data_IF_683292256626
#
_entry.id   IF_683292256626
#
_cell.length_a   1.000
_cell.length_b   1.000
_cell.length_c   1.000
_cell.angle_alpha   90.00
_cell.angle_beta   90.00
_cell.angle_gamma   90.00
#
_symmetry.space_group_name_H-M   'P 1'
#
loop_
_entity.id
_entity.type
_entity.pdbx_description
1 polymer ?
#
# COMPACT_ATOMS: atom_id res chain seq x y z
N UNK A 1 3.43 -6.35 2.13
CA UNK A 1 2.83 -6.63 1.50
C UNK A 1 1.96 -6.25 0.38
N UNK A 2 1.72 -7.04 -0.91
CA UNK A 2 1.70 -6.76 -1.99
C UNK A 2 -0.15 -6.74 -2.34
N UNK A 3 -0.37 -5.95 -2.93
CA UNK A 3 -2.30 -5.70 -3.65
C UNK A 3 -2.01 -6.71 -4.59
N UNK A 4 -2.75 -8.18 -4.52
CA UNK A 4 -3.14 -8.75 -5.84
C UNK A 4 -3.04 -8.68 -7.03
N UNK A 5 -3.08 -8.95 -8.16
CA UNK A 5 -3.46 -8.01 -9.93
C UNK A 5 -4.78 -7.74 -9.45
N UNK A 6 -5.72 -6.70 -10.18
CA UNK A 6 -6.59 -6.31 -10.25
C UNK A 6 -6.63 -5.07 -11.29
N UNK A 7 -8.10 -4.54 -11.64
CA UNK A 7 -8.40 -4.06 -12.78
C UNK A 7 -9.19 -4.18 -14.16
N UNK A 8 -8.12 -3.93 -15.16
CA UNK A 8 -7.89 -4.79 -16.30
C UNK A 8 -7.31 -6.35 -16.15
N UNK A 9 -6.22 -6.06 -15.48
CA UNK A 9 -5.22 -7.59 -15.52
C UNK A 9 -6.14 -9.03 -14.66
N UNK A 10 -7.13 -8.60 -13.92
CA UNK A 10 -8.21 -9.53 -12.94
C UNK A 10 -9.23 -9.19 -12.23
N UNK A 11 -10.19 -8.70 -13.69
CA UNK A 11 -11.53 -8.12 -13.02
C UNK A 11 -12.48 -8.88 -12.27
N UNK A 12 -11.79 -10.05 -11.79
CA UNK A 12 -12.95 -11.06 -11.20
C UNK A 12 -12.06 -10.62 -9.48
N UNK A 13 -11.29 -9.67 -9.05
CA UNK A 13 -10.67 -9.04 -7.62
C UNK A 13 -11.52 -9.37 -6.92
N UNK A 14 -11.62 -9.82 -5.65
CA UNK A 14 -12.94 -9.25 -4.70
C UNK A 14 -12.64 -7.83 -4.33
N UNK A 15 -11.40 -6.90 -4.53
CA UNK A 15 -11.12 -5.68 -4.47
C UNK A 15 -12.08 -4.69 -5.76
N UNK A 16 -12.43 -5.42 -6.68
CA UNK A 16 -13.24 -4.77 -8.03
C UNK A 16 -14.92 -4.40 -7.35
N UNK A 17 -15.32 -3.24 -8.03
CA UNK A 17 -16.37 -2.54 -7.88
C UNK A 17 -17.16 -1.43 -8.68
N UNK A 18 -17.89 -1.77 -9.60
CA UNK A 18 -18.10 -1.08 -10.53
C UNK A 18 -17.31 -0.90 -11.77
N UNK A 19 -16.46 -2.20 -12.19
CA UNK A 19 -15.06 -2.11 -13.45
C UNK A 19 -14.06 -1.12 -12.32
N UNK A 20 -13.85 -0.73 -11.08
CA UNK A 20 -12.90 -0.34 -10.71
C UNK A 20 -12.13 -0.67 -8.98
N UNK A 21 -11.16 -0.49 -9.17
CA UNK A 21 -10.55 -1.30 -7.77
C UNK A 21 -10.79 -0.42 -6.81
N UNK A 22 -11.89 -1.16 -5.62
CA UNK A 22 -12.17 0.30 -4.80
C UNK A 22 -11.09 0.22 -3.48
N UNK A 23 -9.87 0.04 -3.80
CA UNK A 23 -8.79 0.75 -3.17
C UNK A 23 -7.85 1.58 -4.13
N UNK A 24 -8.36 1.34 -5.50
CA UNK A 24 -7.51 2.97 -6.03
C UNK A 24 -6.26 2.05 -6.40
N UNK A 25 -5.90 0.93 -6.89
CA UNK A 25 -4.81 0.08 -7.42
C UNK A 25 -4.70 0.06 -8.98
N UNK A 26 -3.81 -0.13 -9.75
CA UNK A 26 -2.52 0.16 -9.53
C UNK A 26 -2.63 1.52 -8.29
N UNK A 27 -1.24 2.10 -7.98
CA UNK A 27 -1.42 3.45 -6.90
C UNK A 27 -0.58 4.58 -8.33
N UNK A 28 -0.59 5.51 -8.24
CA UNK A 28 0.79 6.24 -9.27
C UNK A 28 1.89 6.38 -8.37
N UNK A 29 2.86 6.70 -9.72
CA UNK A 29 4.18 7.03 -8.78
C UNK A 29 4.20 8.35 -8.11
N UNK A 30 4.65 8.68 -6.97
CA UNK A 30 4.80 9.47 -6.50
C UNK A 30 5.88 10.11 -5.58
N UNK A 31 6.75 11.40 -5.90
CA UNK A 31 8.10 11.43 -5.73
C UNK A 31 8.02 11.95 -4.32
N UNK A 32 7.29 12.61 -3.68
CA UNK A 32 7.39 12.61 -2.02
C UNK A 32 5.45 12.67 -1.36
N UNK A 33 5.73 12.37 -0.63
CA UNK A 33 4.41 12.15 0.41
C UNK A 33 4.07 13.42 0.60
N UNK A 34 2.53 13.69 0.50
CA UNK A 34 1.88 14.18 0.51
C UNK A 34 0.89 14.75 1.13
N UNK A 35 -0.44 15.40 1.86
CA UNK A 35 -1.85 15.04 1.34
C UNK A 35 -2.56 15.37 0.56
N UNK A 36 -3.28 15.04 0.36
CA UNK A 36 -4.72 15.04 -0.58
C UNK A 36 -5.75 16.15 0.39
N UNK A 37 -6.30 17.04 -0.71
CA UNK A 37 -7.44 18.19 -0.28
C UNK A 37 -8.03 17.39 0.76
N UNK A 38 -8.56 16.38 0.91
CA UNK A 38 -9.20 15.39 1.89
C UNK A 38 -8.56 15.04 2.84
N UNK A 39 -7.33 15.31 3.09
CA UNK A 39 -6.33 14.98 4.27
C UNK A 39 -6.01 13.91 4.48
N UNK A 40 -6.02 12.93 2.99
CA UNK A 40 -5.48 11.43 3.18
C UNK A 40 -3.81 11.76 2.92
N UNK A 41 -3.41 11.01 3.36
CA UNK A 41 -1.52 10.56 3.07
C UNK A 41 -1.38 9.64 1.58
N UNK A 42 -1.07 11.08 0.83
CA UNK A 42 -0.48 9.86 -0.72
C UNK A 42 1.03 10.22 0.07
N UNK A 43 1.34 8.50 -0.09
CA UNK A 43 2.74 8.02 -0.08
C UNK A 43 3.55 8.08 -0.77
N UNK A 44 4.88 8.42 -1.18
CA UNK A 44 5.72 8.65 -1.73
C UNK A 44 6.14 7.01 -2.70
N UNK A 45 5.84 6.74 -4.08
CA UNK A 45 6.13 5.42 -4.49
C UNK A 45 6.97 5.67 -5.96
N UNK A 46 8.01 5.66 -5.69
CA UNK A 46 9.84 5.52 -6.37
C UNK A 46 9.30 4.77 -7.56
N UNK A 47 9.40 5.09 -9.13
CA UNK A 47 9.44 4.06 -10.18
C UNK A 47 11.20 3.93 -9.77
N UNK A 48 11.76 2.66 -9.75
CA UNK A 48 12.71 1.95 -9.26
C UNK A 48 12.80 1.13 -10.77
N UNK A 49 11.96 0.61 -12.04
CA UNK A 49 12.18 -0.29 -12.62
C UNK A 49 12.10 -1.54 -12.03
N UNK A 50 12.36 -1.83 -10.65
CA UNK A 50 12.12 -3.46 -10.55
C UNK A 50 10.23 -3.90 -10.34
N UNK A 51 10.02 -5.33 -10.92
CA UNK A 51 9.15 -6.08 -11.89
C UNK A 51 9.36 -7.01 -10.80
N UNK A 52 8.20 -7.49 -10.02
CA UNK A 52 8.20 -9.04 -9.89
C UNK A 52 7.15 -10.03 -10.19
N UNK A 53 6.85 -11.04 -10.81
CA UNK A 53 5.71 -11.71 -11.66
C UNK A 53 4.90 -12.29 -10.79
N UNK A 54 3.80 -11.96 -10.38
CA UNK A 54 2.77 -12.95 -9.53
C UNK A 54 1.70 -13.30 -10.20
N UNK A 55 1.32 -14.67 -10.42
CA UNK A 55 0.38 -15.32 -10.88
C UNK A 55 0.50 -14.83 -12.43
N UNK A 56 1.55 -15.08 -13.14
CA UNK A 56 2.03 -14.62 -14.38
C UNK A 56 1.49 -13.16 -14.63
N UNK A 57 1.49 -12.06 -13.35
CA UNK A 57 1.42 -10.78 -13.82
C UNK A 57 2.50 -9.87 -13.88
N UNK A 58 3.22 -9.29 -14.31
CA UNK A 58 4.12 -7.89 -13.72
C UNK A 58 3.16 -6.81 -13.18
N UNK A 59 4.27 -7.08 -11.87
CA UNK A 59 3.84 -6.14 -10.70
C UNK A 59 4.99 -5.53 -10.39
N UNK A 60 4.64 -3.97 -10.35
CA UNK A 60 5.47 -2.61 -9.89
C UNK A 60 5.14 -2.58 -8.40
N UNK A 61 6.05 -1.35 -7.94
CA UNK A 61 5.79 -0.79 -6.66
C UNK A 61 4.65 -0.25 -6.38
N UNK A 62 3.93 -0.27 -7.54
CA UNK A 62 2.78 0.40 -7.84
C UNK A 62 1.32 -0.17 -6.73
N UNK A 63 1.62 -1.83 -6.90
CA UNK A 63 0.77 -2.74 -5.74
C UNK A 63 1.24 -2.65 -4.86
N UNK A 64 2.19 -2.25 -4.20
CA UNK A 64 2.97 -2.37 -2.57
C UNK A 64 1.95 -1.78 -1.60
N UNK A 65 1.22 -2.13 -0.52
CA UNK A 65 0.65 -1.93 0.83
C UNK A 65 1.50 -0.95 1.82
N UNK A 66 0.99 -0.03 2.31
CA UNK A 66 1.98 0.50 3.12
C UNK A 66 1.69 -0.33 4.49
N UNK A 67 2.92 -0.24 5.09
CA UNK A 67 3.23 -1.02 6.73
C UNK A 67 3.63 -0.39 7.49
N UNK A 68 3.70 -0.79 8.78
CA UNK A 68 4.74 -0.37 9.85
C UNK A 68 5.49 -1.29 10.29
N UNK A 69 6.78 -1.18 9.85
CA UNK A 69 7.72 -2.61 10.17
C UNK A 69 7.33 -2.74 12.30
N UNK A 70 7.44 -1.84 12.79
CA UNK A 70 7.18 -2.19 14.44
C UNK A 70 6.00 -2.61 14.68
N UNK A 71 4.74 -1.97 14.26
CA UNK A 71 3.44 -2.77 14.31
C UNK A 71 3.69 -4.53 14.10
N UNK A 72 4.02 -4.64 12.81
CA UNK A 72 4.34 -6.26 12.36
C UNK A 72 5.25 -6.67 13.35
N UNK A 73 5.63 -6.07 13.75
CA UNK A 73 7.13 -7.08 14.95
C UNK A 73 6.41 -7.04 16.24
N UNK A 74 5.80 -6.18 16.56
CA UNK A 74 5.15 -5.91 17.59
C UNK A 74 4.04 -6.96 18.07
N UNK A 75 2.90 -7.04 16.84
CA UNK A 75 1.82 -8.16 16.90
C UNK A 75 1.79 -9.17 15.99
N UNK A 76 3.53 -9.12 15.45
CA UNK A 76 3.42 -10.66 14.90
C UNK A 76 2.09 -10.76 13.53
N UNK A 77 1.66 -9.05 12.92
CA UNK A 77 0.44 -9.01 12.25
C UNK A 77 0.60 -8.31 11.05
N UNK A 78 0.07 -8.77 10.00
CA UNK A 78 0.10 -7.79 9.01
C UNK A 78 -1.05 -6.74 8.97
N UNK A 79 -0.62 -5.24 9.70
CA UNK A 79 -1.12 -4.22 9.90
C UNK A 79 -1.23 -3.65 8.83
N UNK A 80 -2.53 -3.64 8.46
CA UNK A 80 -2.90 -2.61 7.20
C UNK A 80 -2.98 -0.63 7.61
N UNK A 81 -2.22 -0.33 7.73
CA UNK A 81 -2.16 1.09 8.54
C UNK A 81 -2.87 1.81 7.36
N UNK A 82 -3.14 1.74 6.07
CA UNK A 82 -4.76 2.51 5.17
C UNK A 82 -5.68 2.61 5.95
N UNK A 83 -5.74 1.18 6.22
CA UNK A 83 -7.35 0.75 7.76
C UNK A 83 -7.28 1.68 8.68
N UNK A 84 -6.21 1.35 9.26
CA UNK A 84 -5.98 1.58 10.87
C UNK A 84 -6.22 3.26 10.71
N UNK A 85 -5.34 4.19 9.66
CA UNK A 85 -5.78 5.45 9.94
C UNK A 85 -6.79 5.89 9.52
N UNK A 86 -7.53 5.65 8.88
CA UNK A 86 -9.00 5.89 8.32
C UNK A 86 -10.30 5.27 8.70
N UNK A 87 -9.94 4.54 9.41
CA UNK A 87 -11.38 3.66 10.29
C UNK A 87 -11.32 4.20 11.85
N UNK A 88 -10.43 4.75 12.15
CA UNK A 88 -10.70 5.53 13.48
C UNK A 88 -11.66 6.51 14.07
N UNK A 89 -11.72 6.39 15.09
CA UNK A 89 -12.51 7.97 15.74
C UNK A 89 -12.12 8.75 14.94
N UNK A 90 -10.65 9.09 15.26
CA UNK A 90 -9.63 10.20 14.89
C UNK A 90 -9.70 10.29 13.45
N UNK A 91 -10.53 10.34 12.74
CA UNK A 91 -11.06 10.21 11.19
C UNK A 91 -10.02 12.09 11.13
N UNK A 92 -9.51 12.20 12.18
CA UNK A 92 -8.76 13.53 11.78
C UNK A 92 -6.81 13.56 11.02
N UNK A 93 -6.81 14.42 10.49
CA UNK A 93 -5.44 14.90 9.60
C UNK A 93 -4.18 14.53 10.89
N UNK A 94 -4.88 15.18 11.66
CA UNK A 94 -3.44 15.17 12.78
C UNK A 94 -2.80 13.82 12.82
N UNK A 95 -3.94 12.75 12.87
CA UNK A 95 -3.06 11.26 13.22
C UNK A 95 -2.04 10.96 12.06
N UNK A 96 -2.74 11.09 10.97
CA UNK A 96 -1.87 11.16 9.60
C UNK A 96 -0.36 11.81 9.62
N UNK A 97 -0.81 13.12 9.62
CA UNK A 97 0.42 13.73 10.03
C UNK A 97 1.63 13.63 10.94
N UNK A 98 1.27 12.94 12.24
CA UNK A 98 1.72 13.03 13.24
C UNK A 98 3.10 11.01 13.15
N UNK A 99 1.63 10.27 12.44
CA UNK A 99 2.37 8.66 11.85
C UNK A 99 3.26 8.93 10.20
N UNK A 100 3.22 9.99 9.97
CA UNK A 100 4.08 11.07 8.92
C UNK A 100 5.22 11.02 9.00
N UNK A 101 5.45 12.13 10.59
CA UNK A 101 6.69 12.61 10.94
C UNK A 101 7.08 11.45 11.70
N UNK A 102 6.69 10.91 11.98
CA UNK A 102 7.48 9.54 12.72
C UNK A 102 7.71 8.97 11.53
N UNK A 103 9.07 8.98 11.28
CA UNK A 103 10.35 7.82 10.18
C UNK A 103 9.68 6.38 10.16
N UNK A 104 9.31 5.88 11.37
CA UNK A 104 8.37 4.63 11.61
C UNK A 104 7.56 4.58 10.88
N UNK A 105 6.65 5.19 9.75
CA UNK A 105 5.91 4.63 8.52
C UNK A 105 7.28 4.96 8.01
N UNK A 106 7.97 3.56 7.45
CA UNK A 106 8.78 2.70 6.57
C UNK A 106 8.15 2.25 5.33
N UNK A 107 7.70 3.38 4.14
CA UNK A 107 7.37 3.00 2.95
C UNK A 107 9.42 3.04 2.49
N UNK A 108 9.55 1.76 3.20
CA UNK A 108 10.65 0.96 3.07
C UNK A 108 10.17 -0.20 2.43
N UNK A 109 10.04 -1.15 1.43
CA UNK A 109 10.98 -1.69 0.46
C UNK A 109 10.62 -1.38 -1.32
N UNK A 110 11.04 -0.66 -1.80
CA UNK A 110 11.36 -1.80 -3.61
C UNK A 110 11.23 -2.84 -3.36
N UNK A 111 10.25 -3.56 -4.17
CA UNK A 111 10.19 -4.99 -4.21
C UNK A 111 11.85 -5.49 -4.65
N UNK A 112 13.04 -4.39 -4.43
CA UNK A 112 14.48 -4.95 -4.34
C UNK A 112 14.63 -5.75 -3.22
N UNK A 113 13.87 -5.85 -2.04
CA UNK A 113 14.52 -6.44 -0.72
C UNK A 113 13.42 -7.32 -0.44
N UNK A 114 13.79 -8.83 -1.11
CA UNK A 114 12.76 -10.29 -0.66
C UNK A 114 11.61 -10.39 -0.33
N UNK A 115 10.95 -10.12 -1.50
CA UNK A 115 9.21 -10.28 -1.50
C UNK A 115 9.51 -11.66 -1.69
N UNK A 116 9.49 -12.28 -0.77
CA UNK A 116 9.05 -14.06 -0.39
C UNK A 116 8.01 -13.97 -1.29
N UNK A 117 7.62 -14.98 -2.07
CA UNK A 117 6.03 -15.31 -2.63
C UNK A 117 4.77 -15.81 -1.99
N UNK A 118 5.72 -16.26 -0.90
CA UNK A 118 4.18 -16.42 0.43
C UNK A 118 3.60 -15.04 0.87
N UNK A 119 4.23 -13.62 0.60
CA UNK A 119 3.79 -12.11 1.14
C UNK A 119 2.44 -11.56 0.22
N UNK A 120 2.07 -12.46 -1.17
CA UNK A 120 0.95 -11.85 -1.46
C UNK A 120 -0.43 -12.40 -1.06
N UNK A 121 -0.63 -11.70 -0.08
CA UNK A 121 -1.81 -12.03 0.66
C UNK A 121 -2.91 -11.05 -0.02
N UNK A 122 -3.55 -12.21 -0.82
CA UNK A 122 -4.86 -11.06 -1.64
C UNK A 122 -5.83 -10.91 -0.49
N UNK A 123 -5.92 -9.42 -0.70
CA UNK A 123 -6.51 -8.29 -0.21
C UNK A 123 -7.60 -7.34 -1.00
#
# INVERSE_FOLDING_TARGET
MIHGPCGLLRPSSSCMKDGKCSKFYPKRFVDQTRFDEDVYPIYRRRNIGVIVKINDVDIDNRFVVPYNPLLLMKYQAHINLFKYVNKGPDRGGQCSQELMRSNNVKIVMAISLEVDSSFAETY
#
